data_IF_635159523177
#
_entry.id   IF_635159523177
#
_cell.length_a   1.000
_cell.length_b   1.000
_cell.length_c   1.000
_cell.angle_alpha   90.00
_cell.angle_beta   90.00
_cell.angle_gamma   90.00
#
_symmetry.space_group_name_H-M   'P 1'
#
loop_
_entity.id
_entity.type
_entity.pdbx_description
1 polymer ?
#
# COMPACT_ATOMS: atom_id res chain seq x y z
N UNK A 1 32.57 0.72 15.16
CA UNK A 1 30.77 0.92 14.48
C UNK A 1 30.92 0.43 13.23
N UNK A 2 30.14 -0.62 13.34
CA UNK A 2 29.86 -1.80 12.14
C UNK A 2 29.10 -0.65 11.42
N UNK A 3 29.23 -0.68 10.04
CA UNK A 3 28.61 -0.23 8.53
C UNK A 3 27.91 -0.99 8.28
N UNK A 4 26.68 -1.48 8.69
CA UNK A 4 25.25 -2.36 8.71
C UNK A 4 24.74 -1.59 7.19
N UNK A 5 25.67 -1.91 6.25
CA UNK A 5 24.97 -2.08 4.96
C UNK A 5 24.17 -2.80 4.30
N UNK A 6 22.71 -1.40 4.44
CA UNK A 6 21.73 -2.11 4.22
C UNK A 6 21.41 -2.64 2.67
N UNK A 7 21.28 -3.73 2.42
CA UNK A 7 21.36 -4.60 0.89
C UNK A 7 20.18 -4.26 0.29
N UNK A 8 20.61 -3.75 -0.52
CA UNK A 8 18.85 -3.90 -1.67
C UNK A 8 18.55 -4.89 -1.87
N UNK A 9 16.76 -4.97 -1.60
CA UNK A 9 15.91 -6.14 -1.32
C UNK A 9 16.07 -6.40 -2.92
N UNK A 10 16.32 -7.92 -3.25
CA UNK A 10 15.78 -8.38 -4.79
C UNK A 10 14.33 -7.97 -4.57
N UNK A 11 13.71 -7.91 -5.92
CA UNK A 11 12.33 -7.88 -6.16
C UNK A 11 11.48 -8.90 -5.97
N UNK A 12 12.06 -10.26 -6.09
CA UNK A 12 11.59 -11.09 -5.73
C UNK A 12 11.18 -11.15 -3.96
N UNK A 13 12.07 -10.67 -2.93
CA UNK A 13 12.24 -10.72 -1.39
C UNK A 13 11.31 -9.71 -0.97
N UNK A 14 11.26 -8.47 -1.60
CA UNK A 14 10.15 -7.28 -1.85
C UNK A 14 9.14 -8.28 -1.88
N UNK A 15 8.96 -8.07 -2.61
CA UNK A 15 7.11 -9.07 -2.39
C UNK A 15 7.20 -9.98 -1.76
N UNK A 16 7.93 -10.97 -1.41
CA UNK A 16 7.20 -11.56 -0.11
C UNK A 16 7.04 -10.86 1.21
N UNK A 17 7.90 -10.40 1.16
CA UNK A 17 8.12 -8.58 2.28
C UNK A 17 6.30 -8.21 2.48
N UNK A 18 6.04 -7.70 1.21
CA UNK A 18 4.98 -7.21 1.01
C UNK A 18 4.02 -7.91 1.21
N UNK A 19 3.69 -9.09 0.36
CA UNK A 19 2.72 -10.03 0.95
C UNK A 19 2.80 -11.19 2.43
N UNK A 20 3.82 -10.80 2.79
CA UNK A 20 3.80 -11.15 4.42
C UNK A 20 2.95 -10.11 5.55
N UNK A 21 3.46 -8.66 5.12
CA UNK A 21 2.71 -7.51 5.52
C UNK A 21 1.12 -7.69 5.32
N UNK A 22 0.58 -8.29 4.14
CA UNK A 22 -0.43 -7.95 3.80
C UNK A 22 -1.15 -9.51 4.60
N UNK A 23 -0.86 -10.35 4.83
CA UNK A 23 -1.21 -11.58 5.68
C UNK A 23 -1.30 -11.19 7.18
N UNK A 24 -0.36 -10.99 7.58
CA UNK A 24 -0.81 -10.24 8.85
C UNK A 24 -1.46 -8.90 9.00
N UNK A 25 -1.68 -8.43 8.36
CA UNK A 25 -3.04 -7.46 8.52
C UNK A 25 -4.82 -8.24 8.26
N UNK A 26 -4.39 -8.68 7.57
CA UNK A 26 -5.54 -10.00 7.19
C UNK A 26 -5.76 -10.70 8.85
N UNK A 27 -5.06 -11.45 9.75
CA UNK A 27 -4.95 -12.12 10.16
C UNK A 27 -5.27 -10.94 11.71
N UNK A 28 -5.20 -9.99 11.55
CA UNK A 28 -5.33 -9.05 12.95
C UNK A 28 -6.79 -8.15 12.44
N UNK A 29 -7.52 -8.05 11.39
CA UNK A 29 -8.62 -7.63 10.59
C UNK A 29 -9.74 -8.84 10.44
N UNK A 30 -10.64 -9.27 10.73
CA UNK A 30 -11.07 -10.66 10.82
C UNK A 30 -12.12 -9.97 9.43
N UNK A 31 -12.71 -9.25 9.41
CA UNK A 31 -13.65 -8.60 8.25
C UNK A 31 -12.59 -7.93 7.73
N UNK A 32 -11.14 -7.70 7.09
CA UNK A 32 -10.69 -7.51 6.21
C UNK A 32 -11.12 -8.78 4.97
N UNK A 33 -11.84 -8.37 3.60
CA UNK A 33 -11.80 -8.97 2.71
C UNK A 33 -11.00 -9.63 1.92
N UNK A 34 -10.22 -8.24 1.27
CA UNK A 34 -9.19 -8.19 0.42
C UNK A 34 -8.18 -7.16 0.90
N UNK A 35 -7.22 -6.72 -0.08
CA UNK A 35 -5.53 -5.94 0.44
C UNK A 35 -4.31 -5.47 -0.74
N UNK A 36 -4.11 -4.92 -1.14
CA UNK A 36 -3.60 -4.45 -2.65
C UNK A 36 -2.47 -3.37 -2.43
N UNK A 37 -1.14 -3.82 -2.91
CA UNK A 37 -0.40 -2.75 -3.08
C UNK A 37 -0.21 -2.32 -4.33
N UNK A 38 -0.65 -0.97 -4.65
CA UNK A 38 -0.43 -0.31 -5.69
C UNK A 38 1.03 0.91 -6.15
N UNK A 39 1.56 0.81 -7.29
CA UNK A 39 2.42 2.16 -7.51
C UNK A 39 1.42 3.06 -7.92
N UNK A 40 1.92 4.61 -7.59
CA UNK A 40 1.12 5.68 -8.38
C UNK A 40 0.59 5.67 -9.60
N UNK A 41 1.14 5.05 -10.79
CA UNK A 41 0.89 4.70 -11.88
C UNK A 41 -0.09 2.99 -12.03
N UNK A 42 -0.73 2.70 -10.82
CA UNK A 42 -1.84 1.60 -11.08
C UNK A 42 -0.86 0.20 -11.29
N UNK A 43 0.34 0.46 -11.44
CA UNK A 43 0.96 -1.16 -11.79
C UNK A 43 0.90 -2.12 -9.91
N UNK A 44 0.37 -3.20 -10.34
CA UNK A 44 0.23 -3.91 -9.37
C UNK A 44 1.62 -4.15 -8.41
N UNK A 45 2.13 -3.93 -7.45
CA UNK A 45 3.53 -4.87 -6.51
C UNK A 45 2.96 -5.96 -5.84
N UNK A 46 1.61 -5.97 -4.95
CA UNK A 46 1.48 -7.53 -4.02
C UNK A 46 -0.33 -7.17 -4.18
N UNK A 47 -0.73 -8.45 -3.51
CA UNK A 47 -1.76 -8.41 -3.02
C UNK A 47 -2.37 -9.70 -2.62
N UNK A 48 -3.81 -9.48 -1.81
CA UNK A 48 -4.31 -10.92 -0.98
C UNK A 48 -6.03 -10.36 -1.41
N UNK A 49 -6.12 -10.77 -2.57
CA UNK A 49 -7.78 -10.40 -3.33
C UNK A 49 -8.69 -11.64 -2.99
N UNK A 50 -9.80 -11.59 -3.19
CA UNK A 50 -11.27 -12.51 -3.09
C UNK A 50 -10.14 -12.69 -5.01
N UNK A 51 -10.81 -14.18 -5.28
CA UNK A 51 -10.65 -14.69 -6.42
C UNK A 51 -11.62 -14.05 -7.86
N UNK A 52 -12.33 -13.01 -7.23
CA UNK A 52 -13.74 -12.34 -8.45
C UNK A 52 -12.86 -11.43 -8.33
N UNK A 53 -11.92 -10.74 -8.27
CA UNK A 53 -11.23 -9.37 -8.51
C UNK A 53 -10.17 -9.34 -9.36
N UNK A 54 -10.39 -8.55 -10.21
CA UNK A 54 -8.74 -8.92 -10.74
C UNK A 54 -7.84 -8.15 -10.48
N UNK A 55 -7.12 -8.54 -10.20
CA UNK A 55 -5.47 -7.44 -9.32
C UNK A 55 -5.39 -6.07 -10.27
N UNK A 56 -5.05 -6.47 -11.02
CA UNK A 56 -4.42 -5.17 -12.30
C UNK A 56 -5.45 -4.12 -12.34
N UNK A 57 -6.59 -4.89 -12.62
CA UNK A 57 -7.90 -3.34 -12.80
C UNK A 57 -8.22 -2.68 -11.03
N UNK A 58 -8.20 -3.71 -10.21
CA UNK A 58 -8.14 -2.77 -9.03
C UNK A 58 -6.61 -1.74 -9.12
N UNK A 59 -5.61 -2.01 -8.93
CA UNK A 59 -4.43 -1.79 -8.61
C UNK A 59 -4.88 -0.16 -9.71
N UNK A 60 -5.07 -0.20 -10.60
CA UNK A 60 -5.04 0.86 -11.49
C UNK A 60 -6.62 1.64 -11.42
N UNK A 61 -7.81 1.13 -10.61
CA UNK A 61 -8.72 2.31 -9.78
C UNK A 61 -8.28 2.63 -8.77
N UNK A 62 -7.50 1.68 -7.70
CA UNK A 62 -6.99 2.72 -6.37
C UNK A 62 -5.99 3.49 -7.15
N UNK A 63 -4.98 4.01 -8.13
CA UNK A 63 -4.43 5.14 -8.45
C UNK A 63 -5.02 6.12 -9.04
N UNK A 64 -5.94 5.55 -9.83
CA UNK A 64 -7.31 6.77 -9.90
C UNK A 64 -7.83 7.87 -8.71
N UNK A 65 -7.96 6.91 -8.20
CA UNK A 65 -8.92 7.46 -6.31
C UNK A 65 -8.14 8.39 -6.20
N UNK A 66 -6.63 7.47 -5.80
CA UNK A 66 -5.50 8.82 -5.22
C UNK A 66 -5.08 9.86 -5.91
N UNK A 67 -4.72 9.64 -7.59
CA UNK A 67 -4.78 11.21 -8.01
C UNK A 67 -6.01 11.97 -7.79
N UNK A 68 -7.39 11.47 -7.73
CA UNK A 68 -8.58 12.31 -7.35
C UNK A 68 -8.40 12.83 -5.96
N UNK A 69 -7.88 11.86 -5.04
CA UNK A 69 -7.89 12.39 -3.63
C UNK A 69 -6.45 13.32 -3.18
N UNK A 70 -5.47 13.28 -4.29
CA UNK A 70 -4.59 14.58 -3.91
C UNK A 70 -5.17 15.61 -4.26
N UNK A 71 -5.52 15.73 -5.63
CA UNK A 71 -6.20 16.97 -6.65
C UNK A 71 -7.27 17.43 -5.30
N UNK A 72 -7.93 16.96 -4.65
CA UNK A 72 -9.09 17.62 -4.27
C UNK A 72 -8.42 17.88 -2.98
N UNK A 73 -7.15 17.22 -1.92
CA UNK A 73 -6.82 17.86 -0.91
C UNK A 73 -5.66 18.96 -1.41
N UNK A 74 -5.33 19.15 -2.27
CA UNK A 74 -4.32 20.08 -2.56
C UNK A 74 -4.91 21.27 -3.38
N UNK A 75 -6.46 21.28 -3.86
CA UNK A 75 -6.67 22.14 -4.11
C UNK A 75 -7.90 23.35 -3.22
N UNK A 76 -8.35 21.98 -1.80
CA UNK A 76 -9.28 22.37 -1.21
C UNK A 76 -8.40 22.76 0.09
N UNK A 77 -7.05 22.53 0.24
CA UNK A 77 -6.32 23.13 1.55
C UNK A 77 -4.45 23.31 0.89
N UNK A 78 -4.50 22.96 -0.15
CA UNK A 78 -3.15 22.90 -0.53
C UNK A 78 -2.60 21.82 0.53
N UNK A 79 -2.69 20.83 0.57
CA UNK A 79 -2.19 20.01 1.21
C UNK A 79 -2.17 18.16 0.79
N UNK A 80 -0.94 17.40 1.11
CA UNK A 80 -0.79 15.96 0.99
C UNK A 80 -2.23 15.25 0.91
N UNK A 81 -2.08 14.37 0.35
CA UNK A 81 -3.15 13.13 0.63
C UNK A 81 -2.55 11.81 2.00
N UNK A 82 -3.23 11.62 2.44
CA UNK A 82 -2.65 10.87 3.89
C UNK A 82 -3.86 9.47 3.59
N UNK A 83 -5.35 9.46 3.46
CA UNK A 83 -6.06 8.43 2.74
C UNK A 83 -7.50 8.69 2.68
N UNK A 84 -8.02 7.96 1.75
CA UNK A 84 -9.68 7.81 2.04
C UNK A 84 -10.32 6.98 2.33
N UNK A 85 -11.32 6.96 2.68
CA UNK A 85 -12.62 6.20 3.04
C UNK A 85 -13.70 5.77 2.10
N UNK A 86 -13.41 4.96 0.88
CA UNK A 86 -15.08 4.45 0.15
C UNK A 86 -16.11 3.66 1.03
N UNK A 87 -17.14 4.04 1.18
CA UNK A 87 -18.11 3.23 1.67
C UNK A 87 -19.24 2.90 0.69
N UNK A 88 -19.28 1.66 0.45
CA UNK A 88 -20.53 1.27 -0.67
C UNK A 88 -21.70 0.55 0.68
N UNK A 89 -22.76 -0.06 -0.32
CA UNK A 89 -23.73 -1.06 0.26
C UNK A 89 -22.85 -2.25 0.61
N UNK A 90 -21.67 -3.02 0.15
CA UNK A 90 -21.54 -4.24 0.93
C UNK A 90 -20.46 -4.14 1.10
N UNK A 91 -19.99 -3.05 1.55
CA UNK A 91 -18.14 -2.72 2.16
C UNK A 91 -17.76 -1.62 2.09
N UNK A 92 -16.46 -1.69 2.82
CA UNK A 92 -15.63 -0.48 2.68
C UNK A 92 -14.28 -0.91 1.63
N UNK A 93 -13.87 0.29 0.94
CA UNK A 93 -12.26 0.32 0.51
C UNK A 93 -11.91 1.49 0.77
N UNK A 94 -10.48 1.49 1.66
CA UNK A 94 -9.75 2.70 2.12
C UNK A 94 -8.75 2.62 1.30
N UNK A 95 -7.94 3.44 1.01
CA UNK A 95 -6.77 3.60 0.11
C UNK A 95 -5.78 4.39 1.25
N UNK A 96 -4.67 4.32 1.93
CA UNK A 96 -3.50 4.91 1.95
C UNK A 96 -2.05 4.94 1.73
N UNK A 97 -1.87 6.28 1.35
CA UNK A 97 -0.36 6.74 1.15
C UNK A 97 0.64 6.05 1.26
N UNK A 98 1.65 5.23 0.83
CA UNK A 98 2.25 4.25 1.07
C UNK A 98 3.78 4.41 0.37
N UNK A 99 4.22 6.04 0.64
CA UNK A 99 5.28 6.48 -0.36
C UNK A 99 5.21 7.02 -1.82
N UNK A 100 5.72 6.00 -2.70
CA UNK A 100 5.17 6.02 -4.21
C UNK A 100 4.42 5.10 -4.45
N UNK A 101 3.85 4.10 -3.56
CA UNK A 101 2.92 3.31 -3.44
C UNK A 101 1.72 3.60 -2.69
N UNK A 102 0.61 2.82 -2.65
CA UNK A 102 -0.63 2.55 -1.71
C UNK A 102 -1.03 1.64 -1.55
N UNK A 103 -1.12 1.42 -0.19
CA UNK A 103 -2.18 0.34 0.19
C UNK A 103 -3.86 0.86 -0.05
N UNK A 104 -4.22 -0.09 -0.58
CA UNK A 104 -5.61 -0.72 -0.33
C UNK A 104 -6.05 -1.74 0.10
N UNK A 105 -7.30 -1.46 1.17
CA UNK A 105 -7.99 -2.60 1.80
C UNK A 105 -9.53 -2.37 1.77
N UNK A 106 -9.83 -4.00 1.35
CA UNK A 106 -11.60 -4.22 1.58
C UNK A 106 -12.11 -4.69 2.65
N UNK A 107 -13.05 -4.06 3.05
CA UNK A 107 -13.68 -4.84 4.11
C UNK A 107 -15.13 -4.75 3.65
N UNK A 108 -15.49 -5.98 4.96
CA UNK A 108 -17.11 -5.88 5.09
C UNK A 108 -17.73 -4.65 5.62
N UNK A 109 -19.00 -4.53 5.00
CA UNK A 109 -20.19 -3.33 5.84
C UNK A 109 -20.04 -3.21 7.07
N UNK A 110 -19.70 -4.26 8.05
CA UNK A 110 -19.77 -4.40 9.44
C UNK A 110 -18.26 -4.33 10.05
N UNK A 111 -17.95 -3.65 9.22
CA UNK A 111 -16.14 -3.64 9.62
C UNK A 111 -15.93 -2.36 10.27
N UNK A 112 -15.50 -2.84 11.71
CA UNK A 112 -15.07 -1.57 12.87
C UNK A 112 -13.69 -0.56 12.01
N UNK A 113 -14.35 0.72 11.72
CA UNK A 113 -13.54 1.70 10.59
C UNK A 113 -12.90 1.93 11.63
N UNK A 114 -12.54 1.99 12.44
CA UNK A 114 -11.77 2.72 13.29
C UNK A 114 -10.46 1.50 13.86
N UNK A 115 -10.77 0.10 14.51
CA UNK A 115 -9.65 -0.65 14.34
C UNK A 115 -8.75 -0.72 13.03
N UNK A 116 -10.12 -1.01 11.48
CA UNK A 116 -9.33 -1.13 10.08
C UNK A 116 -8.05 -0.03 10.52
N UNK A 117 -8.46 1.36 10.62
CA UNK A 117 -7.12 2.07 10.68
C UNK A 117 -6.27 1.94 11.33
N UNK A 118 -6.51 1.34 12.72
CA UNK A 118 -5.51 1.32 13.52
C UNK A 118 -4.47 0.03 13.05
N UNK A 119 -4.97 -0.66 12.40
CA UNK A 119 -3.94 -2.16 11.87
C UNK A 119 -2.98 -1.55 10.35
N UNK A 120 -4.28 -0.51 9.90
CA UNK A 120 -3.81 -0.81 8.82
C UNK A 120 -2.82 0.65 8.35
N UNK A 121 -2.58 1.51 9.27
CA UNK A 121 -1.89 2.72 9.04
C UNK A 121 -0.06 2.36 9.36
N UNK A 122 -0.19 1.20 10.73
CA UNK A 122 1.32 0.56 10.68
C UNK A 122 1.67 -0.01 9.42
N UNK A 123 0.87 -1.06 8.65
CA UNK A 123 1.03 -1.90 7.65
C UNK A 123 1.58 -0.36 6.52
N UNK A 124 0.45 0.11 5.53
CA UNK A 124 1.20 1.31 5.18
C UNK A 124 2.48 1.79 5.16
N UNK A 125 2.78 2.04 6.60
CA UNK A 125 4.36 2.78 6.68
C UNK A 125 5.21 1.66 6.47
N UNK A 126 5.06 0.59 7.15
CA UNK A 126 6.00 -0.70 6.88
C UNK A 126 6.16 -0.78 5.31
N UNK A 127 5.07 -0.65 4.51
CA UNK A 127 5.24 -0.77 3.14
C UNK A 127 6.37 0.14 2.45
N UNK A 128 5.76 1.39 2.57
CA UNK A 128 6.60 2.88 2.29
C UNK A 128 8.46 2.52 2.69
N UNK A 129 8.56 2.12 3.89
CA UNK A 129 9.75 2.14 4.14
C UNK A 129 10.45 1.26 3.75
N UNK A 130 9.68 -0.10 3.53
CA UNK A 130 10.08 -1.66 2.56
C UNK A 130 10.46 -1.03 1.11
N UNK A 131 9.77 0.46 0.21
CA UNK A 131 9.77 0.32 -1.24
C UNK A 131 10.79 1.61 -1.35
N UNK A 132 10.84 2.40 -0.07
CA UNK A 132 12.20 3.60 -0.44
C UNK A 132 13.47 2.77 -0.23
N UNK A 133 13.71 1.08 0.56
CA UNK A 133 14.82 0.55 0.98
C UNK A 133 15.38 0.76 -0.44
N UNK A 134 14.69 -0.42 -1.59
CA UNK A 134 14.74 -0.85 -2.42
C UNK A 134 15.15 0.19 -3.95
N UNK A 135 14.58 1.51 -3.19
CA UNK A 135 15.26 2.71 -4.49
C UNK A 135 16.48 2.67 -3.76
N UNK A 136 17.13 3.02 -2.61
CA UNK A 136 18.59 3.18 -2.87
C UNK A 136 19.40 1.78 -2.57
N UNK A 137 18.80 1.08 -2.88
CA UNK A 137 19.79 -0.34 -3.36
C UNK A 137 20.41 -0.41 -4.38
N UNK A 138 19.71 0.12 -5.40
CA UNK A 138 19.87 0.04 -6.76
C UNK A 138 21.14 1.22 -6.95
N UNK A 139 21.38 1.95 -6.12
CA UNK A 139 22.36 2.86 -6.63
C UNK A 139 23.41 3.44 -6.46
N UNK A 140 24.06 2.02 -5.89
CA UNK A 140 25.43 2.14 -5.45
C UNK A 140 26.34 1.04 -6.28
N UNK A 141 25.60 0.63 -7.17
CA UNK A 141 26.74 -0.53 -8.71
C UNK A 141 27.08 0.67 -9.80
N UNK A 142 27.12 1.67 -9.84
CA UNK A 142 28.32 2.87 -10.51
C UNK A 142 29.30 3.46 -10.30
N UNK A 143 30.58 3.02 -10.67
CA UNK A 143 32.07 4.10 -10.90
C UNK A 143 32.49 4.29 -9.50
N UNK A 144 33.50 3.43 -9.24
CA UNK A 144 34.78 4.34 -9.19
C UNK A 144 36.07 3.21 -10.03
N UNK A 145 36.43 3.16 -10.26
CA UNK A 145 37.33 2.65 -11.15
C UNK A 145 38.81 2.00 -10.47
#
# INVERSE_FOLDING_TARGET
>A
MGRLTKVAMTAPELNTTVLGELKLLRERVPQLTGALVASSDGLLVAHDLPPHIEPGGMAALAAAQLSLSYRLTTTAHGGGFHEVVVRGSEGHVVIYAAGWTSLTVLAGPDVNVGRLHLESRPVARAIADHMLANDFGTDQTTHTE
#
